data_IF_547722004956
#
_entry.id   IF_547722004956
#
_cell.length_a   1.000
_cell.length_b   1.000
_cell.length_c   1.000
_cell.angle_alpha   90.00
_cell.angle_beta   90.00
_cell.angle_gamma   90.00
#
_symmetry.space_group_name_H-M   'P 1'
#
loop_
_entity.id
_entity.type
_entity.pdbx_description
1 polymer ?
#
# COMPACT_ATOMS: atom_id res chain seq x y z
N UNK A 1 -17.57 -1.74 -42.19
CA UNK A 1 -16.26 -1.35 -42.08
C UNK A 1 -15.47 -1.63 -43.08
N UNK A 2 -14.74 -0.20 -43.28
CA UNK A 2 -14.31 0.27 -44.42
C UNK A 2 -12.87 -0.26 -45.04
N UNK A 3 -12.49 -0.34 -46.48
CA UNK A 3 -11.20 -0.70 -45.91
C UNK A 3 -10.15 -0.03 -45.68
N UNK A 4 -10.40 1.85 -46.23
CA UNK A 4 -9.51 2.68 -45.42
C UNK A 4 -9.25 2.27 -44.29
N UNK A 5 -10.39 2.15 -43.23
CA UNK A 5 -10.37 2.10 -42.25
C UNK A 5 -9.34 1.04 -41.04
N UNK A 6 -9.23 0.19 -42.04
CA UNK A 6 -8.51 -0.81 -41.24
C UNK A 6 -7.28 -0.77 -41.77
N UNK A 7 -6.62 -0.06 -42.49
CA UNK A 7 -5.49 0.42 -43.34
C UNK A 7 -5.08 1.44 -42.21
N UNK A 8 -6.18 2.71 -41.62
CA UNK A 8 -5.44 3.83 -40.09
C UNK A 8 -5.47 2.95 -39.01
N UNK A 9 -6.49 2.07 -39.01
CA UNK A 9 -6.08 1.38 -37.75
C UNK A 9 -5.30 0.23 -37.36
N UNK A 10 -4.55 0.17 -37.40
CA UNK A 10 -3.70 -1.73 -37.41
C UNK A 10 -4.19 -2.46 -36.63
N UNK A 11 -3.95 -4.06 -36.74
CA UNK A 11 -4.76 -4.88 -35.61
C UNK A 11 -3.81 -4.12 -34.16
N UNK A 12 -4.18 -3.92 -33.02
CA UNK A 12 -3.59 -4.29 -31.39
C UNK A 12 -3.77 -5.41 -31.11
N UNK A 13 -3.09 -6.03 -30.43
CA UNK A 13 -3.06 -6.67 -29.35
C UNK A 13 -3.85 -6.47 -27.80
N UNK A 14 -4.53 -6.87 -27.80
CA UNK A 14 -5.31 -6.49 -26.61
C UNK A 14 -4.94 -7.15 -25.40
N UNK A 15 -4.58 -6.34 -24.62
CA UNK A 15 -4.10 -7.22 -22.97
C UNK A 15 -5.14 -8.33 -22.74
N UNK A 16 -4.28 -9.52 -22.06
CA UNK A 16 -4.95 -10.57 -21.47
C UNK A 16 -6.07 -10.43 -20.41
N UNK A 17 -6.64 -10.43 -20.52
CA UNK A 17 -7.61 -10.59 -18.85
C UNK A 17 -6.80 -11.40 -17.78
N UNK A 18 -6.18 -12.45 -17.98
CA UNK A 18 -5.33 -12.87 -17.08
C UNK A 18 -4.85 -12.27 -16.35
N UNK A 19 -5.13 -12.86 -14.91
CA UNK A 19 -4.09 -11.72 -14.01
C UNK A 19 -2.97 -12.60 -13.83
N UNK A 20 -1.61 -11.51 -13.70
CA UNK A 20 -0.02 -11.85 -13.32
C UNK A 20 0.29 -11.33 -11.95
N UNK A 21 0.67 -12.67 -11.96
CA UNK A 21 1.36 -12.17 -10.36
C UNK A 21 2.71 -11.45 -10.36
N UNK A 22 2.13 -10.54 -9.18
CA UNK A 22 3.20 -9.37 -8.97
C UNK A 22 3.49 -9.49 -7.22
N UNK A 23 4.78 -8.95 -6.65
CA UNK A 23 4.45 -8.65 -5.28
C UNK A 23 4.94 -6.54 -5.06
N UNK A 24 3.95 -6.29 -4.42
CA UNK A 24 3.65 -5.05 -3.81
C UNK A 24 4.23 -5.10 -2.28
N UNK A 25 5.77 -4.42 -2.19
CA UNK A 25 6.68 -4.12 -1.15
C UNK A 25 6.43 -2.65 -1.08
N UNK A 26 6.17 -2.74 0.24
CA UNK A 26 6.01 -1.29 1.19
C UNK A 26 6.94 -1.14 2.56
N UNK A 27 7.69 -0.24 1.69
CA UNK A 27 9.44 -0.08 3.46
C UNK A 27 8.87 0.83 3.85
N UNK A 28 8.93 0.52 5.33
CA UNK A 28 7.99 1.90 6.36
C UNK A 28 9.35 1.93 7.02
N UNK A 29 10.51 3.23 6.72
CA UNK A 29 11.77 3.70 7.26
C UNK A 29 11.79 4.01 8.78
N UNK A 30 10.90 5.41 8.47
CA UNK A 30 10.51 5.98 9.98
C UNK A 30 9.11 6.73 9.91
N UNK A 31 8.47 6.97 11.28
CA UNK A 31 7.62 8.06 11.70
C UNK A 31 8.37 9.31 12.12
N UNK A 32 7.43 10.67 11.81
CA UNK A 32 8.11 11.56 12.95
C UNK A 32 6.76 12.54 13.18
N UNK A 33 6.38 13.00 14.21
CA UNK A 33 5.43 14.14 14.26
C UNK A 33 4.40 13.56 14.90
N UNK A 34 4.54 12.29 15.51
CA UNK A 34 3.37 11.26 16.05
C UNK A 34 2.79 12.13 17.47
N UNK A 35 1.39 12.65 17.87
CA UNK A 35 1.43 13.62 18.97
C UNK A 35 1.67 11.84 20.15
N UNK A 36 1.65 12.64 21.40
CA UNK A 36 2.57 12.22 22.39
C UNK A 36 0.74 11.80 22.81
N UNK A 37 1.23 10.55 24.03
CA UNK A 37 0.28 10.67 25.14
C UNK A 37 0.50 11.22 26.25
N UNK A 38 -0.41 11.24 27.52
CA UNK A 38 -0.62 12.03 28.50
C UNK A 38 0.83 11.70 29.40
N UNK A 39 1.57 10.47 29.49
CA UNK A 39 2.94 10.13 29.83
C UNK A 39 4.23 10.73 29.48
N UNK A 40 3.68 11.98 28.28
CA UNK A 40 4.63 12.56 27.36
C UNK A 40 5.77 11.09 26.99
N UNK A 41 4.78 10.68 26.49
CA UNK A 41 5.93 9.23 25.58
C UNK A 41 4.89 8.57 24.36
N UNK A 42 5.67 7.97 23.67
CA UNK A 42 4.48 6.80 22.90
C UNK A 42 5.18 5.84 22.48
N UNK A 43 4.40 4.67 22.66
CA UNK A 43 4.48 3.25 22.05
C UNK A 43 3.69 3.26 20.97
N UNK A 44 4.36 2.74 19.73
CA UNK A 44 3.95 2.91 18.46
C UNK A 44 4.21 1.67 17.66
N UNK A 45 3.22 1.59 16.44
CA UNK A 45 3.73 0.89 15.64
C UNK A 45 2.85 1.15 14.21
N UNK A 46 2.91 0.92 13.14
CA UNK A 46 2.28 0.87 11.91
C UNK A 46 2.18 -0.55 11.30
N UNK A 47 0.82 -0.27 10.49
CA UNK A 47 -0.11 -0.96 10.24
C UNK A 47 -0.40 -0.76 8.64
N UNK A 48 -0.09 -1.54 7.72
CA UNK A 48 -0.32 -1.58 6.29
C UNK A 48 -1.38 -2.81 6.10
N UNK A 49 -2.44 -2.29 5.59
CA UNK A 49 -3.68 -2.76 5.03
C UNK A 49 -3.78 -3.60 3.55
N UNK A 50 -3.41 -4.29 3.00
CA UNK A 50 -3.98 -4.43 1.65
C UNK A 50 -5.05 -5.03 0.83
N UNK A 51 -6.10 -3.88 0.38
CA UNK A 51 -7.35 -4.78 -0.18
C UNK A 51 -7.32 -5.58 -1.62
N UNK A 52 -7.53 -6.96 -1.29
CA UNK A 52 -7.57 -7.50 -2.57
C UNK A 52 -8.50 -7.47 -3.27
N UNK A 53 -10.04 -8.00 -2.98
CA UNK A 53 -11.16 -7.91 -3.25
C UNK A 53 -12.41 -7.28 -2.18
N UNK A 54 -13.50 -7.38 -2.54
CA UNK A 54 -14.35 -6.91 -1.60
C UNK A 54 -14.47 -7.94 -0.35
N UNK A 55 -14.17 -7.16 0.65
CA UNK A 55 -14.28 -8.14 2.02
C UNK A 55 -12.74 -9.09 2.37
N UNK A 56 -11.74 -9.04 1.36
CA UNK A 56 -10.48 -9.09 1.18
C UNK A 56 -9.29 -8.48 1.73
N UNK A 57 -9.32 -8.39 3.11
CA UNK A 57 -8.12 -7.16 3.43
C UNK A 57 -6.78 -8.30 4.06
N UNK A 58 -5.49 -8.32 3.29
CA UNK A 58 -4.14 -8.47 3.86
C UNK A 58 -3.45 -7.37 4.87
N UNK A 59 -3.57 -7.96 6.34
CA UNK A 59 -2.84 -6.75 7.62
C UNK A 59 -1.41 -6.93 7.16
N UNK A 60 -0.73 -6.20 7.49
CA UNK A 60 0.79 -6.44 7.88
C UNK A 60 1.18 -5.44 8.69
N UNK A 61 1.53 -5.93 10.22
CA UNK A 61 2.12 -4.85 11.32
C UNK A 61 3.43 -4.75 11.39
N UNK A 62 4.24 -3.28 11.35
CA UNK A 62 5.34 -3.62 12.00
C UNK A 62 6.03 -4.05 13.52
N UNK A 63 7.09 -4.19 13.70
CA UNK A 63 7.37 -3.91 15.18
C UNK A 63 7.00 -3.12 15.87
N UNK A 64 6.57 -2.88 17.42
CA UNK A 64 6.44 -1.71 18.10
C UNK A 64 7.61 -0.96 18.31
N UNK A 65 7.65 0.22 18.41
CA UNK A 65 8.72 1.05 18.84
C UNK A 65 8.30 1.48 20.00
N UNK A 66 8.56 1.37 20.88
CA UNK A 66 8.22 1.80 22.72
C UNK A 66 9.21 2.85 22.92
N UNK A 67 8.07 3.66 23.46
CA UNK A 67 8.56 4.46 24.56
C UNK A 67 8.92 5.98 23.93
N UNK A 68 8.92 6.46 23.02
CA UNK A 68 9.47 7.08 21.95
C UNK A 68 8.78 8.59 22.65
N UNK A 69 9.80 9.41 22.98
CA UNK A 69 9.75 11.14 23.48
C UNK A 69 9.05 12.64 22.76
N UNK A 70 9.46 12.68 21.36
CA UNK A 70 9.69 12.68 20.45
C UNK A 70 8.73 12.83 19.28
N UNK A 71 8.06 11.69 19.54
CA UNK A 71 6.65 11.58 18.84
C UNK A 71 7.45 10.85 17.41
N UNK A 72 9.18 10.38 16.99
CA UNK A 72 9.26 9.46 16.02
C UNK A 72 9.61 7.82 16.52
N UNK A 73 9.78 7.42 15.32
CA UNK A 73 9.93 6.13 14.87
C UNK A 73 10.83 5.62 13.88
N UNK A 74 11.45 5.10 14.45
CA UNK A 74 12.43 3.96 13.48
C UNK A 74 12.20 2.62 13.15
N UNK A 75 11.41 1.71 12.32
CA UNK A 75 11.52 0.38 11.55
C UNK A 75 12.12 0.14 10.44
N UNK A 76 12.91 0.38 9.54
CA UNK A 76 13.19 0.03 8.91
C UNK A 76 12.46 -1.20 8.39
N UNK A 77 11.36 -1.63 8.05
CA UNK A 77 10.24 -2.77 8.29
C UNK A 77 9.91 -3.01 6.40
N UNK A 78 9.63 -3.78 5.81
CA UNK A 78 9.49 -4.12 4.70
C UNK A 78 8.00 -4.97 4.78
N UNK A 79 7.19 -4.70 4.50
CA UNK A 79 5.56 -5.32 4.33
C UNK A 79 5.73 -5.72 3.06
N UNK A 80 5.20 -7.38 2.70
CA UNK A 80 5.21 -8.09 1.39
C UNK A 80 4.05 -8.36 1.40
N UNK A 81 3.05 -8.00 0.12
CA UNK A 81 2.28 -8.58 -0.52
C UNK A 81 2.01 -9.14 -1.66
N UNK A 82 1.66 -10.71 -2.14
CA UNK A 82 1.20 -11.23 -3.39
C UNK A 82 0.27 -10.75 -4.01
N UNK A 83 -0.05 -10.14 -5.31
CA UNK A 83 -0.45 -9.63 -5.23
C UNK A 83 -1.11 -10.04 -6.63
N UNK A 84 -2.31 -10.13 -7.28
CA UNK A 84 -2.86 -10.50 -8.85
C UNK A 84 -3.28 -9.31 -9.69
N UNK A 85 -2.52 -9.39 -10.53
CA UNK A 85 -2.44 -7.69 -11.36
C UNK A 85 -3.24 -8.05 -12.91
N UNK A 86 -4.95 -7.81 -12.67
CA UNK A 86 -5.04 -6.44 -12.18
C UNK A 86 -6.02 -6.77 -11.01
N UNK A 87 -6.03 -6.14 -10.05
CA UNK A 87 -6.50 -6.22 -8.73
C UNK A 87 -7.79 -5.72 -9.00
N UNK A 88 -9.18 -5.78 -8.54
CA UNK A 88 -10.35 -5.31 -8.14
C UNK A 88 -10.49 -3.84 -7.90
N UNK A 89 -9.37 -3.98 -6.34
CA UNK A 89 -9.24 -3.01 -5.38
C UNK A 89 -8.07 -2.61 -4.99
N UNK A 90 -7.35 -1.76 -6.10
CA UNK A 90 -6.21 -1.80 -5.52
C UNK A 90 -5.83 -0.96 -4.65
N UNK A 91 -6.47 -1.09 -3.15
CA UNK A 91 -6.04 0.27 -1.94
C UNK A 91 -5.16 -0.44 -1.47
N UNK A 92 -4.18 0.56 -0.57
CA UNK A 92 -3.38 0.36 0.18
C UNK A 92 -3.45 1.40 1.27
N UNK A 93 -3.62 0.98 2.94
CA UNK A 93 -4.33 2.15 3.96
C UNK A 93 -3.22 1.94 4.49
N UNK A 94 -2.31 2.82 5.35
CA UNK A 94 -1.73 2.87 6.21
C UNK A 94 -1.92 3.56 7.38
N UNK A 95 -1.39 2.77 8.53
CA UNK A 95 -1.87 3.13 9.87
C UNK A 95 -1.11 3.37 10.83
N UNK A 96 -1.32 4.37 11.92
CA UNK A 96 -0.27 4.42 13.35
C UNK A 96 -1.11 4.19 14.31
N UNK A 97 -0.54 3.56 14.72
CA UNK A 97 -1.67 3.14 16.14
C UNK A 97 -0.82 3.06 17.36
N UNK A 98 -1.00 3.72 18.76
CA UNK A 98 -0.31 3.77 19.68
C UNK A 98 -0.88 2.08 20.60
N UNK A 99 0.47 0.97 20.84
CA UNK A 99 0.26 0.16 22.31
C UNK A 99 -0.12 0.27 23.17
N UNK A 100 0.38 1.68 23.86
CA UNK A 100 0.03 1.90 24.97
C UNK A 100 -1.74 2.04 25.40
N UNK A 101 -2.18 2.30 24.50
CA UNK A 101 -3.47 2.35 24.68
C UNK A 101 -4.59 1.15 23.84
N UNK A 102 -4.89 -0.09 24.46
CA UNK A 102 -6.01 -0.95 24.10
C UNK A 102 -7.07 -0.49 24.01
N UNK A 103 -7.02 0.80 24.57
CA UNK A 103 -8.46 1.00 24.63
C UNK A 103 -9.38 2.15 23.71
N UNK A 104 -8.43 2.62 22.98
CA UNK A 104 -9.15 3.87 22.15
C UNK A 104 -9.65 3.42 20.86
N UNK A 105 -9.66 2.13 20.12
CA UNK A 105 -9.97 1.52 19.05
C UNK A 105 -9.76 2.00 17.65
N UNK A 106 -8.76 3.19 18.00
CA UNK A 106 -8.93 4.04 16.50
C UNK A 106 -7.65 4.09 16.16
N UNK A 107 -6.35 4.21 14.65
CA UNK A 107 -5.44 4.43 14.76
C UNK A 107 -5.48 6.55 15.14
N UNK A 108 -4.31 6.52 15.36
CA UNK A 108 -3.78 8.31 15.82
C UNK A 108 -3.47 8.61 14.24
N UNK A 109 -3.29 8.22 13.03
CA UNK A 109 -3.49 8.40 11.66
C UNK A 109 -3.36 7.66 11.17
N UNK A 110 -3.98 7.74 9.75
CA UNK A 110 -4.13 7.13 8.63
C UNK A 110 -4.29 7.45 7.19
N UNK A 111 -3.18 6.94 6.39
CA UNK A 111 -3.45 7.26 4.63
C UNK A 111 -3.52 6.44 3.99
N UNK A 112 -4.51 6.39 2.93
CA UNK A 112 -4.95 5.40 1.60
C UNK A 112 -4.57 6.17 0.26
N UNK A 113 -3.48 5.12 -0.48
CA UNK A 113 -3.43 5.12 -1.67
C UNK A 113 -3.70 4.11 -2.57
N UNK A 114 -4.18 4.88 -3.65
CA UNK A 114 -5.19 4.15 -4.49
C UNK A 114 -3.85 3.82 -5.64
N UNK A 115 -3.35 2.27 -6.12
CA UNK A 115 -2.69 2.12 -6.69
C UNK A 115 -2.90 1.49 -8.02
N UNK A 116 -4.54 2.04 -8.29
CA UNK A 116 -5.30 1.86 -9.89
C UNK A 116 -3.98 2.35 -11.15
N UNK A 117 -3.37 3.34 -11.00
CA UNK A 117 -2.78 3.69 -12.02
C UNK A 117 -1.20 3.30 -12.07
N UNK A 118 -0.79 2.60 -10.72
CA UNK A 118 0.36 2.22 -10.83
C UNK A 118 0.66 0.57 -10.78
N UNK A 119 -0.59 0.15 -10.88
CA UNK A 119 -0.77 -1.60 -10.97
C UNK A 119 -0.83 -1.63 -13.09
N UNK A 120 -1.58 -0.72 -13.22
CA UNK A 120 -2.03 -0.83 -14.89
C UNK A 120 -0.59 -0.40 -15.36
N UNK A 121 0.15 0.67 -15.09
CA UNK A 121 2.09 0.96 -15.42
C UNK A 121 2.62 -0.54 -15.23
N UNK A 122 2.44 -0.76 -13.73
CA UNK A 122 3.48 -2.08 -13.55
C UNK A 122 3.08 -3.34 -14.01
N UNK A 123 2.04 -3.72 -15.03
CA UNK A 123 1.67 -4.91 -15.63
C UNK A 123 2.08 -4.65 -16.46
N UNK A 124 1.44 -3.69 -17.49
CA UNK A 124 1.94 -2.97 -19.27
C UNK A 124 3.46 -2.94 -19.01
N UNK A 125 4.62 -2.55 -18.06
CA UNK A 125 5.98 -2.72 -18.38
C UNK A 125 6.50 -4.09 -17.98
N UNK A 126 5.78 -5.07 -17.30
CA UNK A 126 6.53 -6.66 -16.89
C UNK A 126 7.45 -6.21 -15.94
N UNK A 127 7.69 -5.13 -15.28
CA UNK A 127 9.12 -5.15 -14.82
C UNK A 127 8.57 -4.31 -13.63
N UNK A 128 10.11 -4.26 -12.76
CA UNK A 128 9.88 -3.21 -11.35
C UNK A 128 9.82 -1.95 -11.62
N UNK A 129 8.09 -1.53 -11.10
CA UNK A 129 7.54 0.04 -10.99
C UNK A 129 8.05 0.61 -9.12
N UNK A 130 8.27 1.04 -9.71
CA UNK A 130 8.57 2.24 -8.13
C UNK A 130 7.87 3.31 -8.48
N UNK A 131 6.81 3.48 -7.74
CA UNK A 131 5.49 4.31 -7.04
C UNK A 131 6.19 5.46 -7.36
N UNK A 132 5.74 6.59 -7.87
CA UNK A 132 6.56 8.02 -7.91
C UNK A 132 5.99 8.56 -6.33
N UNK A 133 7.45 9.28 -5.97
CA UNK A 133 7.81 9.43 -4.61
C UNK A 133 6.63 10.77 -4.37
#
# INVERSE_FOLDING_TARGET
MTEEYAHEHPPFTLASAEADDFQLRVVIWRVKAVPLDDNSSISMFVRSIFTLEENQEITRDTDTHYNSKDGSGVFNWRCVFDVKIPAPIPVLKIQIWNYAVLSSGEPIGECNFDLTADFFRARKRGQIYRLPR
#
